data_IF_855924919484
#
_entry.id   IF_855924919484
#
_cell.length_a   1.000
_cell.length_b   1.000
_cell.length_c   1.000
_cell.angle_alpha   90.00
_cell.angle_beta   90.00
_cell.angle_gamma   90.00
#
_symmetry.space_group_name_H-M   'P 1'
#
loop_
_entity.id
_entity.type
_entity.pdbx_description
1 polymer ?
#
# COMPACT_ATOMS: atom_id res chain seq x y z
N UNK A 1 15.50 10.41 12.07
CA UNK A 1 14.60 10.23 11.18
C UNK A 1 13.22 8.80 11.47
N UNK A 2 12.44 9.17 11.15
CA UNK A 2 11.68 8.12 11.76
C UNK A 2 11.74 6.78 10.64
N UNK A 3 11.53 5.43 10.66
CA UNK A 3 11.33 4.48 9.52
C UNK A 3 10.74 3.57 9.91
N UNK A 4 9.02 3.60 9.30
CA UNK A 4 8.25 2.63 9.24
C UNK A 4 8.37 0.97 9.30
N UNK A 5 8.33 -0.02 10.18
CA UNK A 5 8.52 -1.22 9.68
C UNK A 5 7.61 -1.83 8.63
N UNK A 6 8.00 -2.31 7.34
CA UNK A 6 6.40 -2.74 6.56
C UNK A 6 6.47 -4.28 6.91
N UNK A 7 4.63 -5.15 7.18
CA UNK A 7 4.57 -5.68 6.93
C UNK A 7 3.52 -6.62 6.09
N UNK A 8 3.48 -7.83 5.72
CA UNK A 8 2.47 -8.02 4.23
C UNK A 8 1.11 -8.96 4.93
N UNK A 9 0.40 -8.83 4.77
CA UNK A 9 -0.89 -9.67 4.68
C UNK A 9 -0.91 -10.99 3.68
N UNK A 10 -1.34 -12.09 3.56
CA UNK A 10 -1.33 -13.09 2.92
C UNK A 10 -1.59 -12.97 1.50
N UNK A 11 -2.89 -11.89 1.48
CA UNK A 11 -3.50 -11.29 0.30
C UNK A 11 -2.30 -10.76 -0.68
N UNK A 12 -1.76 -9.80 0.14
CA UNK A 12 -0.75 -9.02 -0.38
C UNK A 12 0.57 -9.46 -0.84
N UNK A 13 0.64 -11.12 -0.35
CA UNK A 13 1.60 -11.28 -0.78
C UNK A 13 1.68 -12.06 -2.50
N UNK A 14 0.50 -12.94 -2.14
CA UNK A 14 -0.13 -13.08 -3.48
C UNK A 14 -0.32 -12.54 -4.47
N UNK A 15 -0.59 -11.11 -4.10
CA UNK A 15 -0.99 -9.74 -4.90
C UNK A 15 0.90 -9.59 -5.70
N UNK A 16 1.96 -9.68 -5.08
CA UNK A 16 3.14 -9.53 -5.66
C UNK A 16 3.42 -10.37 -6.83
N UNK A 17 3.22 -11.67 -6.35
CA UNK A 17 3.12 -12.29 -7.39
C UNK A 17 2.53 -12.46 -8.60
N UNK A 18 1.50 -12.09 -8.39
CA UNK A 18 0.54 -11.26 -9.98
C UNK A 18 1.34 -9.92 -10.52
N UNK A 19 1.54 -9.36 -9.32
CA UNK A 19 2.60 -7.87 -9.88
C UNK A 19 3.33 -8.20 -10.85
N UNK A 20 4.22 -9.05 -10.21
CA UNK A 20 5.47 -9.68 -10.69
C UNK A 20 5.16 -9.63 -12.37
N UNK A 21 4.40 -10.14 -12.93
CA UNK A 21 4.13 -10.80 -14.45
C UNK A 21 3.71 -10.09 -14.84
N UNK A 22 3.22 -8.25 -14.67
CA UNK A 22 3.04 -7.26 -15.46
C UNK A 22 3.32 -6.09 -15.43
N UNK A 23 5.00 -6.00 -14.81
CA UNK A 23 6.48 -5.51 -14.93
C UNK A 23 5.75 -4.53 -14.10
N UNK A 24 5.00 -4.15 -13.10
CA UNK A 24 4.48 -3.09 -11.52
C UNK A 24 5.28 -3.26 -10.63
N UNK A 25 5.97 -4.06 -10.48
CA UNK A 25 7.09 -4.47 -9.40
C UNK A 25 8.06 -3.59 -9.33
N UNK A 26 8.61 -2.80 -10.25
CA UNK A 26 9.40 -1.70 -9.81
C UNK A 26 8.26 -0.75 -9.23
N UNK A 27 7.29 -0.20 -9.42
CA UNK A 27 6.51 1.04 -9.24
C UNK A 27 6.45 0.93 -7.53
N UNK A 28 5.81 -0.93 -7.43
CA UNK A 28 5.08 -0.96 -6.32
C UNK A 28 6.33 -0.85 -5.12
N UNK A 29 7.51 -1.02 -5.25
CA UNK A 29 8.47 -1.08 -4.46
C UNK A 29 9.01 0.52 -4.46
N UNK A 30 8.61 1.24 -5.28
CA UNK A 30 9.36 2.66 -5.34
C UNK A 30 8.09 2.91 -4.03
N UNK A 31 6.61 3.36 -4.34
CA UNK A 31 5.96 3.45 -3.54
C UNK A 31 5.87 3.24 -1.64
N UNK A 32 6.21 1.77 -1.76
CA UNK A 32 6.21 0.71 -0.27
C UNK A 32 7.63 1.64 0.35
N UNK A 33 8.90 2.22 -0.76
CA UNK A 33 9.93 2.73 0.00
C UNK A 33 9.08 4.32 0.17
N UNK A 34 8.58 4.58 -0.33
CA UNK A 34 7.94 5.87 0.32
C UNK A 34 7.31 6.02 1.13
N UNK A 35 6.19 5.00 1.58
CA UNK A 35 5.44 4.90 2.63
C UNK A 35 6.45 4.47 3.79
N UNK A 36 7.29 3.29 3.61
CA UNK A 36 8.42 3.34 4.65
C UNK A 36 9.11 4.47 5.33
N UNK A 37 8.94 5.65 4.55
CA UNK A 37 10.31 6.70 5.19
C UNK A 37 9.03 7.52 5.61
N UNK A 38 7.74 7.67 4.74
CA UNK A 38 6.71 8.84 5.01
C UNK A 38 5.66 8.22 4.69
N UNK A 39 4.57 7.77 5.59
CA UNK A 39 3.48 6.81 5.16
C UNK A 39 2.54 7.94 4.33
N UNK A 40 2.67 8.95 4.54
CA UNK A 40 1.80 10.72 4.15
C UNK A 40 2.38 11.28 3.43
N UNK A 41 3.18 11.04 2.84
CA UNK A 41 4.24 11.99 1.79
C UNK A 41 3.27 12.62 0.34
N UNK A 42 3.61 13.50 0.20
CA UNK A 42 2.62 13.78 -1.10
C UNK A 42 3.57 14.66 -2.04
N UNK A 43 3.77 14.82 -3.17
CA UNK A 43 3.49 13.61 -4.00
C UNK A 43 3.89 12.46 -3.78
N UNK A 44 3.99 11.19 -4.15
CA UNK A 44 2.51 10.96 -4.90
C UNK A 44 1.38 11.20 -4.00
N UNK A 45 0.20 11.16 -4.38
CA UNK A 45 -1.24 11.34 -3.50
C UNK A 45 -1.93 10.04 -3.26
N UNK A 46 -2.29 9.95 -2.33
CA UNK A 46 -2.97 9.00 -1.30
C UNK A 46 -4.45 9.63 -0.97
N UNK A 47 -5.20 8.20 -0.92
CA UNK A 47 -6.68 8.43 -0.56
C UNK A 47 -6.95 7.79 1.08
N UNK A 48 -7.76 8.67 1.75
CA UNK A 48 -7.96 7.87 3.30
C UNK A 48 -9.68 6.95 2.71
N UNK A 49 -9.49 5.85 2.97
CA UNK A 49 -10.63 5.01 2.69
C UNK A 49 -11.73 5.10 4.01
N UNK A 50 -12.78 5.29 3.30
CA UNK A 50 -13.71 5.64 4.33
C UNK A 50 -14.90 5.08 4.43
N UNK A 51 -15.92 4.32 4.88
CA UNK A 51 -17.22 3.79 6.01
C UNK A 51 -16.64 2.11 6.17
N UNK A 52 -16.67 1.26 5.41
CA UNK A 52 -16.05 -0.15 5.88
C UNK A 52 -14.61 -0.34 6.09
N UNK A 53 -14.02 0.39 5.46
CA UNK A 53 -12.55 0.81 5.02
C UNK A 53 -11.82 1.73 5.68
N UNK A 54 -12.64 2.58 6.65
CA UNK A 54 -12.05 3.30 7.40
C UNK A 54 -10.36 3.03 8.53
N UNK A 55 -9.74 3.78 8.24
CA UNK A 55 -8.26 3.19 8.88
C UNK A 55 -7.31 3.17 7.98
N UNK A 56 -8.12 2.51 6.46
CA UNK A 56 -7.18 2.04 5.64
C UNK A 56 -6.66 3.58 4.60
N UNK A 57 -5.23 3.28 4.00
CA UNK A 57 -5.43 4.08 2.88
C UNK A 57 -5.12 3.58 1.48
N UNK A 58 -4.90 4.66 0.34
CA UNK A 58 -4.74 3.64 -0.85
C UNK A 58 -3.59 4.41 -2.27
N UNK A 59 -3.25 4.03 -2.60
CA UNK A 59 -1.91 4.86 -3.36
C UNK A 59 -2.06 3.98 -5.04
N UNK A 60 -2.16 4.90 -5.77
CA UNK A 60 -2.26 4.10 -6.96
C UNK A 60 -0.99 3.49 -7.65
N UNK A 61 -1.30 2.60 -8.26
CA UNK A 61 -0.04 1.75 -8.84
C UNK A 61 -0.05 2.17 -10.42
N UNK A 62 -1.47 1.77 -10.83
CA UNK A 62 -1.64 2.01 -12.37
C UNK A 62 -3.20 2.51 -12.58
N UNK A 63 -3.78 2.85 -13.09
CA UNK A 63 -4.85 3.06 -13.62
C UNK A 63 -6.21 2.02 -12.94
N UNK A 64 -5.58 0.45 -12.92
CA UNK A 64 -6.40 -0.58 -12.30
C UNK A 64 -6.33 -0.86 -10.85
N UNK A 65 -4.97 -0.91 -10.47
CA UNK A 65 -4.50 -1.41 -9.00
C UNK A 65 -4.16 0.09 -8.33
N UNK A 66 -4.37 -0.68 -7.30
CA UNK A 66 -3.87 0.17 -6.06
C UNK A 66 -3.24 -0.31 -5.05
N UNK A 67 -2.69 0.28 -4.12
CA UNK A 67 -1.53 -0.30 -3.18
C UNK A 67 -1.99 0.13 -2.14
N UNK A 68 -2.91 -0.82 -1.15
CA UNK A 68 -4.35 -0.46 -0.42
C UNK A 68 -2.73 -0.76 1.12
N UNK A 69 -3.20 -0.26 2.08
CA UNK A 69 -2.00 0.00 3.76
C UNK A 69 -2.87 0.78 4.56
N UNK A 70 -2.33 -0.02 5.67
CA UNK A 70 -2.71 0.40 7.63
C UNK A 70 -1.64 1.07 8.09
N UNK A 71 -1.86 2.10 8.48
CA UNK A 71 -0.93 2.49 9.13
C UNK A 71 -0.71 2.70 10.74
N UNK A 72 0.00 2.39 11.53
CA UNK A 72 0.20 1.54 12.92
C UNK A 72 0.93 3.15 13.43
N UNK A 73 0.44 4.14 14.10
CA UNK A 73 1.74 5.21 14.49
C UNK A 73 2.23 4.93 15.93
N UNK A 74 1.77 4.02 16.38
CA UNK A 74 2.08 4.28 18.19
C UNK A 74 3.38 2.82 18.25
N UNK A 75 3.24 1.99 16.58
CA UNK A 75 4.14 1.17 16.79
C UNK A 75 5.30 1.32 15.57
N UNK A 76 4.92 2.12 14.81
CA UNK A 76 5.48 2.65 13.69
C UNK A 76 5.64 1.31 12.40
N UNK A 77 4.18 0.81 12.31
CA UNK A 77 4.19 -0.33 11.44
C UNK A 77 3.43 0.23 10.37
N UNK A 78 3.44 -0.15 9.20
CA UNK A 78 2.89 -0.03 8.10
C UNK A 78 2.43 -1.76 7.67
N UNK A 79 0.98 -2.07 7.29
CA UNK A 79 0.86 -3.25 7.12
C UNK A 79 -0.06 -3.30 5.82
N UNK A 80 0.63 -4.00 4.77
CA UNK A 80 -0.07 -3.76 3.11
C UNK A 80 -1.19 -5.02 3.19
N UNK A 81 -1.86 -3.99 2.74
CA UNK A 81 -3.54 -5.39 2.81
C UNK A 81 -3.49 -5.58 1.40
N UNK A 82 -3.27 -5.15 0.58
CA UNK A 82 -3.42 -5.57 -0.84
C UNK A 82 -2.44 -4.56 -2.06
N UNK A 83 -2.76 -5.10 -3.11
CA UNK A 83 -2.02 -4.46 -4.44
C UNK A 83 -1.92 -4.57 -5.63
N UNK A 84 -3.14 -5.58 -5.55
CA UNK A 84 -3.26 -6.10 -7.23
C UNK A 84 -4.95 -5.26 -7.48
N UNK A 85 -5.71 -5.63 -6.60
CA UNK A 85 -7.50 -5.33 -7.12
C UNK A 85 -7.10 -3.90 -6.37
N UNK A 86 -8.90 -3.17 -7.04
CA UNK A 86 -9.39 -1.95 -6.40
C UNK A 86 -9.84 -2.36 -5.23
N UNK A 87 -9.76 -1.44 -3.87
CA UNK A 87 -9.89 -1.71 -2.71
C UNK A 87 -11.70 -1.71 -2.38
N UNK A 88 -12.45 -1.43 -3.64
CA UNK A 88 -13.48 -1.69 -3.34
C UNK A 88 -13.91 -3.14 -2.96
N UNK A 89 -13.45 -4.34 -3.59
CA UNK A 89 -13.50 -5.61 -3.31
C UNK A 89 -12.64 -6.19 -2.32
N UNK A 90 -12.15 -5.32 -1.67
CA UNK A 90 -11.16 -6.15 -0.31
C UNK A 90 -12.21 -6.62 0.56
#
# INVERSE_FOLDING_TARGET
MVVYKIVYTKDSIKDIEKIKDTNLDKKVLALIEIIKNNSFQTPPPYEKLVGDLQGLYSRRINIKHRLVYQVFESVQTVKIISMWTHYEKI
#
